data_IF_029502267369
#
_entry.id   IF_029502267369
#
_cell.length_a   1.000
_cell.length_b   1.000
_cell.length_c   1.000
_cell.angle_alpha   90.00
_cell.angle_beta   90.00
_cell.angle_gamma   90.00
#
_symmetry.space_group_name_H-M   'P 1'
#
loop_
_entity.id
_entity.type
_entity.pdbx_description
1 polymer ?
#
# COMPACT_ATOMS: atom_id res chain seq x y z
N UNK A 1 31.98 47.66 27.72
CA UNK A 1 32.13 47.63 26.28
C UNK A 1 30.99 46.19 26.47
N UNK A 2 29.61 46.20 26.00
CA UNK A 2 28.35 45.09 25.97
C UNK A 2 28.71 44.14 24.83
N UNK A 3 29.37 42.67 25.26
CA UNK A 3 29.54 41.92 24.14
C UNK A 3 28.01 41.27 24.02
N UNK A 4 26.96 41.69 22.71
CA UNK A 4 25.95 41.09 22.17
C UNK A 4 26.27 39.93 21.51
N UNK A 5 25.62 38.85 22.56
CA UNK A 5 25.54 37.62 22.14
C UNK A 5 24.21 36.86 20.65
N UNK A 6 24.57 36.97 19.85
CA UNK A 6 23.56 36.70 19.12
C UNK A 6 23.07 35.09 18.66
N UNK A 7 22.09 35.00 19.68
CA UNK A 7 21.81 33.94 19.71
C UNK A 7 20.87 33.38 18.05
N UNK A 8 21.81 32.83 17.17
CA UNK A 8 21.09 32.54 15.95
C UNK A 8 20.11 31.08 16.35
N UNK A 9 18.90 31.21 16.32
CA UNK A 9 18.23 30.17 16.65
C UNK A 9 17.90 29.77 15.34
N UNK A 10 19.08 28.09 14.85
CA UNK A 10 18.20 27.77 13.12
C UNK A 10 17.07 27.11 13.73
N UNK A 11 15.84 27.77 13.34
CA UNK A 11 14.10 26.85 13.19
C UNK A 11 14.98 25.91 11.97
N UNK A 12 15.35 25.09 11.93
CA UNK A 12 15.15 23.56 11.33
C UNK A 12 13.45 23.36 11.14
N UNK A 13 13.12 23.83 10.23
CA UNK A 13 11.61 23.75 9.62
C UNK A 13 11.40 22.42 9.20
N UNK A 14 11.31 21.18 9.86
CA UNK A 14 11.00 20.20 9.33
C UNK A 14 9.68 20.22 8.12
N UNK A 15 9.51 20.12 7.24
CA UNK A 15 9.05 20.34 5.96
C UNK A 15 8.79 19.02 6.25
N UNK A 16 7.84 18.62 6.85
CA UNK A 16 7.27 17.07 6.92
C UNK A 16 6.66 16.63 5.15
N UNK A 17 7.66 16.24 4.72
CA UNK A 17 7.27 15.74 3.00
C UNK A 17 6.11 14.91 3.20
N UNK A 18 4.97 15.51 3.29
CA UNK A 18 3.69 14.02 3.22
C UNK A 18 3.74 13.62 1.67
N UNK A 19 4.78 12.63 2.04
CA UNK A 19 4.87 12.06 0.67
C UNK A 19 4.29 10.89 0.32
N UNK A 20 3.17 10.53 -0.82
CA UNK A 20 3.11 9.46 -1.31
C UNK A 20 3.24 8.04 -0.40
N UNK A 21 4.61 8.46 0.25
CA UNK A 21 4.66 7.22 1.16
C UNK A 21 4.50 7.13 2.59
N UNK A 22 4.08 8.38 3.09
CA UNK A 22 3.42 7.99 4.28
C UNK A 22 2.05 7.18 3.61
N UNK A 23 1.43 7.03 3.01
CA UNK A 23 0.37 6.00 2.81
C UNK A 23 0.28 4.29 3.02
N UNK A 24 1.74 4.39 2.55
CA UNK A 24 2.72 2.30 2.40
C UNK A 24 2.57 2.05 3.72
N UNK A 25 1.93 0.81 3.12
CA UNK A 25 2.35 0.31 4.50
C UNK A 25 3.99 -0.27 5.00
N UNK A 26 3.98 -0.53 5.91
CA UNK A 26 5.65 -1.03 6.35
C UNK A 26 5.60 -1.83 7.49
N UNK A 27 6.54 -2.38 7.64
CA UNK A 27 6.66 -3.60 8.43
C UNK A 27 6.45 -4.77 8.33
N UNK A 28 6.63 -6.01 9.19
CA UNK A 28 6.01 -7.48 9.06
C UNK A 28 4.47 -7.53 8.85
N UNK A 29 3.76 -7.66 8.00
CA UNK A 29 2.37 -8.29 7.93
C UNK A 29 1.85 -9.31 7.33
N UNK A 30 1.10 -10.46 7.86
CA UNK A 30 1.08 -12.01 6.86
C UNK A 30 -0.46 -11.87 6.99
N UNK A 31 -0.51 -12.03 5.94
CA UNK A 31 -2.63 -11.94 5.17
C UNK A 31 -3.10 -13.44 5.72
N UNK A 32 -3.82 -13.11 5.78
CA UNK A 32 -4.79 -14.27 6.46
C UNK A 32 -5.39 -14.58 4.66
N UNK A 33 -5.42 -15.89 4.73
CA UNK A 33 -5.86 -16.50 3.56
C UNK A 33 -6.95 -16.14 2.51
N UNK A 34 -8.47 -15.81 3.45
CA UNK A 34 -9.06 -15.19 2.67
C UNK A 34 -9.01 -13.39 2.07
N UNK A 35 -7.76 -13.35 2.40
CA UNK A 35 -7.25 -11.91 2.19
C UNK A 35 -6.50 -12.08 0.79
N UNK A 36 -5.39 -13.34 0.75
CA UNK A 36 -4.84 -13.82 -0.38
C UNK A 36 -5.82 -13.77 -1.42
N UNK A 37 -6.86 -14.60 -0.91
CA UNK A 37 -8.04 -14.36 -2.50
C UNK A 37 -8.49 -13.55 -2.82
N UNK A 38 -8.71 -12.42 -1.75
CA UNK A 38 -9.63 -10.90 -2.24
C UNK A 38 -8.43 -10.54 -3.01
N UNK A 39 -7.13 -10.30 -2.38
CA UNK A 39 -6.33 -9.69 -3.71
C UNK A 39 -6.30 -10.19 -4.59
N UNK A 40 -5.82 -11.41 -5.00
CA UNK A 40 -5.98 -12.00 -6.08
C UNK A 40 -6.86 -12.10 -6.76
N UNK A 41 -8.09 -12.13 -6.52
CA UNK A 41 -9.90 -11.90 -7.38
C UNK A 41 -9.65 -9.89 -7.68
N UNK A 42 -8.75 -9.06 -6.50
CA UNK A 42 -8.96 -8.10 -6.88
C UNK A 42 -8.12 -7.57 -8.55
N UNK A 43 -6.65 -8.18 -8.19
CA UNK A 43 -5.72 -8.25 -9.24
C UNK A 43 -5.96 -8.49 -10.63
N UNK A 44 -7.24 -9.54 -10.70
CA UNK A 44 -7.96 -9.93 -11.57
C UNK A 44 -9.03 -9.37 -12.46
N UNK A 45 -9.02 -7.83 -11.79
CA UNK A 45 -9.87 -7.14 -12.18
C UNK A 45 -11.72 -8.16 -12.13
N UNK A 46 -12.77 -6.96 -12.31
CA UNK A 46 -13.71 -7.95 -13.01
C UNK A 46 -14.57 -7.13 -13.64
N UNK A 47 -15.25 -7.09 -14.89
CA UNK A 47 -15.95 -6.88 -15.70
C UNK A 47 -15.81 -5.76 -16.54
N UNK A 48 -14.22 -6.16 -17.21
CA UNK A 48 -13.15 -5.01 -17.94
C UNK A 48 -12.50 -3.96 -16.89
N UNK A 49 -12.82 -3.75 -15.69
CA UNK A 49 -12.47 -3.16 -14.60
C UNK A 49 -10.50 -3.44 -14.73
N UNK A 50 -10.01 -2.69 -14.54
CA UNK A 50 -8.76 -2.47 -14.02
C UNK A 50 -8.81 -2.27 -12.59
N UNK A 51 -7.65 -2.98 -11.55
CA UNK A 51 -7.29 -2.69 -10.49
C UNK A 51 -6.42 -1.46 -10.43
N UNK A 52 -6.56 -1.02 -9.16
CA UNK A 52 -6.43 0.37 -9.21
C UNK A 52 -5.12 0.67 -7.59
N UNK A 53 -5.84 0.11 -6.54
CA UNK A 53 -5.22 0.14 -5.25
C UNK A 53 -5.79 -0.42 -4.58
N UNK A 54 -5.34 -1.29 -3.83
CA UNK A 54 -5.38 -2.22 -2.52
C UNK A 54 -5.13 -1.63 -1.14
N UNK A 55 -6.15 -1.24 -0.28
CA UNK A 55 -5.50 -1.16 0.78
C UNK A 55 -5.23 -2.49 2.37
N UNK A 56 -4.99 -2.46 3.04
CA UNK A 56 -4.94 -3.61 3.61
C UNK A 56 -4.95 -3.63 5.05
N UNK A 57 -5.37 -3.93 5.65
CA UNK A 57 -5.33 -3.40 8.05
C UNK A 57 -3.65 -3.80 7.74
N UNK A 58 -3.30 -3.61 8.82
CA UNK A 58 -1.85 -3.61 9.03
C UNK A 58 -1.34 -4.93 10.31
N UNK A 59 -3.19 -5.37 10.30
CA UNK A 59 -3.23 -6.57 11.26
C UNK A 59 -3.07 -8.11 9.89
N UNK A 60 -3.44 -7.75 8.53
CA UNK A 60 -3.49 -8.47 7.59
C UNK A 60 -4.49 -9.24 7.16
N UNK A 61 -5.82 -9.06 8.03
CA UNK A 61 -7.05 -9.30 7.77
C UNK A 61 -7.99 -9.14 7.60
N UNK A 62 -8.46 -7.73 6.91
CA UNK A 62 -8.74 -6.86 6.04
C UNK A 62 -8.69 -6.27 5.19
N UNK A 63 -9.52 -5.49 4.41
CA UNK A 63 -9.02 -4.44 3.25
C UNK A 63 -9.84 -4.71 2.46
N UNK A 64 -9.82 -3.13 1.43
CA UNK A 64 -10.67 -3.05 0.63
C UNK A 64 -9.65 -2.41 -0.95
N UNK A 65 -10.31 -3.37 -2.31
CA UNK A 65 -9.86 -2.77 -3.35
C UNK A 65 -10.64 -2.23 -4.00
N UNK A 66 -10.17 -1.23 -4.56
CA UNK A 66 -10.41 0.05 -5.99
C UNK A 66 -10.34 -0.37 -7.25
N UNK A 67 -11.12 -0.52 -8.74
CA UNK A 67 -10.80 -0.67 -9.71
C UNK A 67 -10.91 1.06 -10.76
N UNK A 68 -10.56 1.09 -10.96
CA UNK A 68 -9.97 2.04 -12.20
C UNK A 68 -12.04 2.10 -12.75
N UNK A 69 -12.33 3.54 -12.81
CA UNK A 69 -14.21 3.29 -13.63
C UNK A 69 -13.39 3.44 -15.04
N UNK A 70 -13.78 2.91 -15.89
CA UNK A 70 -14.03 2.22 -17.55
C UNK A 70 -13.03 2.99 -18.47
N UNK A 71 -12.41 4.47 -18.70
CA UNK A 71 -11.95 5.04 -19.73
C UNK A 71 -10.48 5.48 -18.87
N UNK A 72 -10.82 6.01 -17.66
CA UNK A 72 -10.11 7.22 -17.39
C UNK A 72 -9.77 6.76 -15.46
N UNK A 73 -8.34 5.96 -15.59
CA UNK A 73 -7.61 5.63 -14.08
C UNK A 73 -7.18 7.12 -13.26
N UNK A 74 -7.97 7.67 -13.12
CA UNK A 74 -7.66 8.63 -12.29
C UNK A 74 -6.60 8.64 -11.25
N UNK A 75 -6.10 9.53 -10.76
CA UNK A 75 -4.80 9.40 -9.37
C UNK A 75 -5.84 9.04 -8.16
N UNK A 76 -5.38 8.03 -7.74
CA UNK A 76 -6.44 7.68 -6.57
C UNK A 76 -6.18 8.89 -5.11
N UNK A 77 -7.37 8.97 -4.63
CA UNK A 77 -7.56 10.00 -3.29
C UNK A 77 -6.95 8.98 -2.00
N UNK A 78 -5.87 8.82 -1.84
CA UNK A 78 -5.15 7.91 -0.88
C UNK A 78 -5.51 8.49 0.62
N UNK A 79 -6.09 9.26 0.57
CA UNK A 79 -5.96 9.69 2.26
C UNK A 79 -7.63 9.65 2.53
N UNK A 80 -8.57 10.01 1.57
CA UNK A 80 -10.24 9.72 1.61
C UNK A 80 -9.93 8.23 1.92
N UNK A 81 -9.85 7.22 0.74
CA UNK A 81 -9.99 5.90 0.64
C UNK A 81 -9.37 5.39 1.79
N UNK A 82 -7.74 5.83 2.26
CA UNK A 82 -7.79 5.26 3.43
C UNK A 82 -8.41 5.08 4.50
N UNK A 83 -9.53 6.40 5.01
CA UNK A 83 -10.77 6.62 6.05
C UNK A 83 -11.42 5.92 5.34
N UNK A 84 -11.92 5.51 4.56
CA UNK A 84 -13.00 4.44 4.01
C UNK A 84 -12.51 3.11 4.64
N UNK A 85 -11.13 2.78 4.37
CA UNK A 85 -11.30 2.01 4.50
C UNK A 85 -11.21 1.16 5.98
N UNK A 86 -10.74 2.59 7.18
CA UNK A 86 -10.78 2.00 8.36
C UNK A 86 -11.91 2.65 9.07
N UNK A 87 -12.60 3.20 8.43
CA UNK A 87 -14.26 3.17 8.99
C UNK A 87 -15.06 1.65 8.64
N UNK A 88 -14.33 0.91 7.56
CA UNK A 88 -15.28 -0.32 6.77
C UNK A 88 -14.98 -1.47 7.95
N UNK A 89 -13.75 -1.46 8.18
CA UNK A 89 -12.64 -2.26 8.91
C UNK A 89 -12.68 -2.26 10.27
N UNK A 90 -12.55 -0.69 11.04
CA UNK A 90 -12.92 -0.82 11.89
C UNK A 90 -11.03 -0.72 12.77
N UNK A 91 -10.17 -0.99 11.69
CA UNK A 91 -8.40 -1.04 12.05
C UNK A 91 -8.12 -0.12 11.10
N UNK A 92 -6.98 0.12 11.20
CA UNK A 92 -5.75 1.23 10.75
C UNK A 92 -5.64 0.23 9.38
N UNK A 93 -5.35 1.07 8.78
CA UNK A 93 -5.52 0.78 7.03
C UNK A 93 -4.02 2.00 6.20
N UNK A 94 -3.59 0.57 5.41
CA UNK A 94 -2.49 1.06 4.38
C UNK A 94 -2.44 0.59 2.94
N UNK A 95 -1.96 1.57 2.24
CA UNK A 95 -1.84 1.11 0.99
C UNK A 95 -1.06 -0.05 1.05
N UNK A 96 -1.36 -1.25 0.30
CA UNK A 96 -0.57 -2.45 -0.06
C UNK A 96 -0.34 -2.71 -1.49
N UNK A 97 -1.30 -2.64 -2.26
CA UNK A 97 -1.14 -2.54 -3.45
C UNK A 97 -1.49 -1.17 -4.43
N UNK A 98 -1.02 -1.28 -5.67
CA UNK A 98 -1.10 -0.37 -6.44
C UNK A 98 -0.97 -0.75 -8.09
N UNK A 99 -2.31 -0.66 -8.70
CA UNK A 99 -2.26 -1.92 -10.08
C UNK A 99 -1.74 -3.52 -9.74
N UNK A 100 -0.66 -3.92 -10.31
CA UNK A 100 0.68 -5.11 -10.23
C UNK A 100 1.46 -4.78 -9.64
N UNK A 101 1.50 -3.97 -8.67
CA UNK A 101 3.02 -3.95 -7.65
C UNK A 101 2.43 -4.14 -6.30
N UNK A 102 3.06 -4.48 -5.44
CA UNK A 102 2.99 -4.60 -3.63
C UNK A 102 4.20 -3.08 -3.97
N UNK A 103 3.16 -2.11 -2.89
CA UNK A 103 3.66 -1.18 -2.67
C UNK A 103 4.42 -0.99 -1.45
N UNK A 104 4.09 -1.97 -0.26
CA UNK A 104 3.96 -2.24 1.18
C UNK A 104 5.34 -2.84 1.18
N UNK A 105 5.98 -2.33 2.15
CA UNK A 105 7.53 -2.50 2.57
C UNK A 105 7.50 -3.10 4.03
N UNK A 106 8.34 -4.66 3.44
CA UNK A 106 8.42 -5.00 5.06
C UNK A 106 9.67 -6.13 5.59
N UNK A 107 10.56 -5.69 4.81
CA UNK A 107 12.32 -5.65 4.92
C UNK A 107 12.62 -6.96 3.67
N UNK A 108 11.48 -7.48 3.06
CA UNK A 108 11.71 -9.06 2.03
C UNK A 108 11.57 -7.80 0.83
N UNK A 109 9.79 -7.41 0.59
CA UNK A 109 9.62 -6.94 -0.81
C UNK A 109 10.17 -5.24 -0.25
N UNK A 110 10.78 -4.88 -1.47
CA UNK A 110 11.31 -3.08 -1.56
C UNK A 110 10.04 -2.03 -1.56
N UNK A 111 8.84 -3.21 -2.10
CA UNK A 111 7.58 -1.91 -2.10
C UNK A 111 8.11 -1.26 -3.63
N UNK A 112 8.68 -1.35 -4.52
CA UNK A 112 9.00 -0.56 -5.67
C UNK A 112 9.65 -1.75 -6.95
N UNK A 113 9.41 -1.33 -7.98
CA UNK A 113 10.06 -2.03 -9.35
C UNK A 113 9.33 -3.43 -9.41
N UNK A 114 10.46 -4.01 -10.81
CA UNK A 114 10.47 -5.37 -11.32
C UNK A 114 10.35 -6.29 -9.76
N UNK A 115 10.86 -6.49 -8.70
CA UNK A 115 10.64 -7.34 -7.86
C UNK A 115 9.44 -7.42 -6.79
N UNK A 116 8.76 -6.48 -6.95
CA UNK A 116 7.29 -6.18 -6.00
C UNK A 116 6.16 -6.26 -7.03
N UNK A 117 6.57 -6.59 -8.85
CA UNK A 117 5.27 -6.67 -9.49
C UNK A 117 4.85 -8.14 -9.51
N UNK A 118 3.51 -8.35 -9.35
CA UNK A 118 2.67 -9.77 -9.59
C UNK A 118 2.14 -9.69 -11.19
N UNK A 119 2.82 -10.83 -11.58
CA UNK A 119 1.83 -10.89 -12.89
C UNK A 119 0.51 -11.45 -13.17
N UNK A 120 0.02 -10.88 -13.45
CA UNK A 120 -2.02 -11.08 -13.81
C UNK A 120 -2.10 -12.54 -14.02
N UNK A 121 -1.35 -12.40 -15.10
CA UNK A 121 -1.52 -14.03 -16.03
C UNK A 121 -1.24 -15.06 -15.17
N UNK A 122 -0.60 -14.91 -13.93
CA UNK A 122 0.24 -16.18 -13.44
C UNK A 122 -1.17 -16.86 -12.64
N UNK A 123 -1.30 -18.33 -12.38
CA UNK A 123 -1.96 -19.24 -11.61
C UNK A 123 -2.15 -18.45 -10.38
N UNK A 124 -3.40 -18.82 -9.70
CA UNK A 124 -3.47 -18.61 -8.13
C UNK A 124 -2.39 -18.97 -7.40
N UNK A 125 -1.58 -20.47 -7.63
CA UNK A 125 -0.63 -20.93 -6.88
C UNK A 125 0.94 -20.02 -7.38
N UNK A 126 0.82 -19.66 -8.37
CA UNK A 126 2.16 -18.99 -8.81
C UNK A 126 1.95 -17.58 -7.83
N UNK A 127 0.73 -16.97 -7.72
CA UNK A 127 0.46 -15.39 -6.89
C UNK A 127 0.90 -16.01 -5.60
N UNK A 128 0.18 -16.64 -5.38
CA UNK A 128 0.58 -16.97 -3.83
C UNK A 128 1.97 -17.60 -3.53
N UNK A 129 2.43 -18.29 -4.41
CA UNK A 129 4.02 -18.42 -3.99
C UNK A 129 4.52 -17.05 -4.03
N UNK A 130 4.77 -16.06 -5.04
CA UNK A 130 5.19 -14.98 -4.97
C UNK A 130 4.98 -14.09 -3.50
N UNK A 131 3.71 -14.51 -3.45
CA UNK A 131 3.47 -13.63 -1.61
C UNK A 131 4.15 -13.90 -0.94
N UNK A 132 4.63 -15.21 -0.83
CA UNK A 132 5.48 -15.75 0.35
C UNK A 132 6.65 -15.95 -0.07
N UNK A 133 7.79 -15.65 -1.29
CA UNK A 133 8.76 -15.38 -1.50
C UNK A 133 8.58 -13.57 -1.57
N UNK A 134 7.77 -12.96 -1.20
CA UNK A 134 7.72 -11.40 -0.75
C UNK A 134 7.35 -11.62 0.65
N UNK A 135 7.49 -12.27 1.71
CA UNK A 135 6.83 -12.41 2.82
C UNK A 135 5.73 -12.02 3.21
N UNK A 136 4.72 -11.83 2.92
CA UNK A 136 3.28 -11.86 3.25
C UNK A 136 2.67 -13.00 3.27
N UNK A 137 3.20 -13.98 3.21
CA UNK A 137 2.06 -15.17 3.20
C UNK A 137 3.15 -16.10 4.30
N UNK A 138 2.80 -16.87 5.19
CA UNK A 138 3.77 -18.22 5.41
C UNK A 138 4.25 -19.60 4.68
#
# INVERSE_FOLDING_TARGET
MKKFLILIIFITSLFSNTSYAGYRGEGPVILEDYMVNAYINWLRGGWGKKPMVFYLTTSGDDGIGWYCPEADCQAPSYSQDISICERETGKECKLFGRRNTIVWKNGINPGKGKESRINTKWSDFEIRQRLKELGFTN
#
